data_IF_380505920627
#
_entry.id   IF_380505920627
#
_cell.length_a   1.000
_cell.length_b   1.000
_cell.length_c   1.000
_cell.angle_alpha   90.00
_cell.angle_beta   90.00
_cell.angle_gamma   90.00
#
_symmetry.space_group_name_H-M   'P 1'
#
loop_
_entity.id
_entity.type
_entity.pdbx_description
1 polymer ?
#
# COMPACT_ATOMS: atom_id res chain seq x y z
N UNK A 1 -21.71 -21.39 18.00
CA UNK A 1 -22.85 -20.20 18.35
C UNK A 1 -22.27 -19.04 18.34
N UNK A 2 -21.57 -18.49 17.42
CA UNK A 2 -21.50 -17.24 17.56
C UNK A 2 -21.05 -16.43 15.57
N UNK A 3 -21.63 -16.30 15.55
CA UNK A 3 -21.91 -15.55 13.89
C UNK A 3 -22.46 -14.80 13.58
N UNK A 4 -24.29 -14.31 14.44
CA UNK A 4 -24.81 -13.47 14.25
C UNK A 4 -24.51 -12.04 14.75
N UNK A 5 -23.19 -11.89 15.50
CA UNK A 5 -22.79 -10.85 15.86
C UNK A 5 -22.05 -9.56 14.87
N UNK A 6 -21.66 -10.40 13.98
CA UNK A 6 -20.17 -9.58 13.37
C UNK A 6 -21.22 -8.55 12.07
N UNK A 7 -22.15 -9.49 11.94
CA UNK A 7 -23.20 -8.19 10.61
C UNK A 7 -24.10 -7.67 11.43
N UNK A 8 -24.12 -7.43 12.25
CA UNK A 8 -25.25 -6.24 13.10
C UNK A 8 -25.33 -4.86 13.47
N UNK A 9 -24.13 -4.37 12.69
CA UNK A 9 -23.89 -2.96 12.34
C UNK A 9 -24.33 -2.36 11.10
N UNK A 10 -24.99 -2.95 10.19
CA UNK A 10 -25.21 -2.70 8.60
C UNK A 10 -26.07 -1.83 7.96
N UNK A 11 -27.19 -1.60 9.34
CA UNK A 11 -28.33 -1.05 8.66
C UNK A 11 -28.52 0.57 8.89
N UNK A 12 -27.35 1.49 9.52
CA UNK A 12 -27.56 2.88 9.99
C UNK A 12 -26.55 3.81 8.95
N UNK A 13 -25.85 2.88 8.04
CA UNK A 13 -24.41 3.49 7.32
C UNK A 13 -24.30 4.05 5.80
N UNK A 14 -25.76 4.39 5.20
CA UNK A 14 -25.94 5.06 3.63
C UNK A 14 -25.29 6.25 3.93
N UNK A 15 -25.96 7.46 4.65
CA UNK A 15 -25.32 8.81 4.50
C UNK A 15 -23.06 8.73 4.65
N UNK A 16 -22.64 8.22 5.88
CA UNK A 16 -21.84 8.63 6.37
C UNK A 16 -20.73 7.90 5.34
N UNK A 17 -21.28 6.45 4.79
CA UNK A 17 -20.54 6.10 3.36
C UNK A 17 -20.20 6.64 2.28
N UNK A 18 -21.13 7.16 1.59
CA UNK A 18 -21.61 7.62 0.33
C UNK A 18 -20.09 8.60 0.76
N UNK A 19 -20.28 9.78 1.88
CA UNK A 19 -19.19 10.91 2.10
C UNK A 19 -17.75 9.89 2.00
N UNK A 20 -17.34 9.47 3.10
CA UNK A 20 -16.37 8.65 3.10
C UNK A 20 -15.62 8.53 2.07
N UNK A 21 -16.44 7.72 1.10
CA UNK A 21 -16.32 6.86 -0.24
C UNK A 21 -15.70 8.31 -1.29
N UNK A 22 -16.31 9.24 -1.01
CA UNK A 22 -16.09 10.48 -2.05
C UNK A 22 -15.26 11.00 -1.46
N UNK A 23 -14.45 11.64 -0.82
CA UNK A 23 -13.85 11.84 -0.04
C UNK A 23 -12.15 11.07 -0.39
N UNK A 24 -12.45 9.80 -0.14
CA UNK A 24 -11.41 8.82 -0.37
C UNK A 24 -11.23 8.91 -1.66
N UNK A 25 -12.08 8.63 -2.56
CA UNK A 25 -11.80 8.08 -4.18
C UNK A 25 -11.27 9.71 -4.24
N UNK A 26 -11.88 10.55 -3.93
CA UNK A 26 -11.14 12.10 -4.38
C UNK A 26 -9.94 12.50 -4.37
N UNK A 27 -8.80 11.62 -3.09
CA UNK A 27 -7.63 11.76 -2.17
C UNK A 27 -6.95 10.79 -3.01
N UNK A 28 -7.62 9.92 -3.47
CA UNK A 28 -6.75 8.56 -4.53
C UNK A 28 -6.20 8.86 -5.53
N UNK A 29 -7.19 9.27 -6.63
CA UNK A 29 -6.69 9.62 -7.99
C UNK A 29 -5.86 10.81 -7.83
N UNK A 30 -5.52 11.45 -7.65
CA UNK A 30 -4.60 12.49 -7.14
C UNK A 30 -3.34 11.69 -6.72
N UNK A 31 -3.26 11.38 -5.82
CA UNK A 31 -2.03 10.98 -5.05
C UNK A 31 -1.88 9.50 -6.05
N UNK A 32 -2.51 8.55 -7.24
CA UNK A 32 -1.84 7.88 -8.07
C UNK A 32 -1.23 8.63 -8.87
N UNK A 33 -2.01 9.64 -9.52
CA UNK A 33 -1.56 10.40 -10.36
C UNK A 33 -0.04 10.97 -10.03
N UNK A 34 0.28 11.32 -8.80
CA UNK A 34 1.44 11.80 -8.32
C UNK A 34 2.22 11.07 -8.16
N UNK A 35 1.92 9.56 -7.84
CA UNK A 35 3.02 8.56 -8.02
C UNK A 35 3.47 8.44 -9.02
N UNK A 36 2.47 8.18 -10.53
CA UNK A 36 2.96 7.72 -11.88
C UNK A 36 4.21 9.06 -12.05
N UNK A 37 3.73 10.17 -11.69
CA UNK A 37 4.47 11.50 -12.04
C UNK A 37 5.84 11.03 -11.62
N UNK A 38 5.65 11.07 -10.43
CA UNK A 38 7.28 11.06 -9.83
C UNK A 38 8.32 9.92 -9.99
N UNK A 39 7.33 8.47 -10.30
CA UNK A 39 8.06 7.61 -11.01
C UNK A 39 8.85 8.01 -12.08
N UNK A 40 8.05 8.69 -13.00
CA UNK A 40 8.22 8.84 -14.77
C UNK A 40 9.13 9.78 -14.50
N UNK A 41 9.24 10.97 -13.86
CA UNK A 41 10.20 12.19 -13.82
C UNK A 41 11.19 12.14 -13.05
N UNK A 42 10.78 12.06 -11.48
CA UNK A 42 11.61 12.22 -10.54
C UNK A 42 12.75 11.17 -9.60
N UNK A 43 12.17 9.90 -10.33
CA UNK A 43 13.19 8.94 -9.98
C UNK A 43 14.61 8.87 -11.04
N UNK A 44 14.28 9.00 -12.56
CA UNK A 44 15.51 9.20 -13.00
C UNK A 44 16.87 9.61 -12.30
N UNK A 45 16.25 11.16 -11.52
CA UNK A 45 17.55 12.14 -11.45
C UNK A 45 17.53 12.14 -9.35
N UNK A 46 16.48 10.83 -8.64
CA UNK A 46 16.73 10.82 -7.30
C UNK A 46 18.18 9.45 -7.12
N UNK A 47 18.56 9.58 -6.21
CA UNK A 47 19.43 8.70 -5.73
C UNK A 47 18.61 7.52 -4.75
N UNK A 48 19.01 6.24 -4.92
CA UNK A 48 18.00 4.91 -4.55
C UNK A 48 17.87 5.16 -3.13
N UNK A 49 18.69 5.82 -2.26
CA UNK A 49 18.21 6.12 -0.52
C UNK A 49 16.77 7.57 -0.63
N UNK A 50 16.77 7.65 -1.04
CA UNK A 50 16.19 9.08 -1.64
C UNK A 50 14.54 8.14 -2.17
N UNK A 51 14.60 7.49 -3.07
CA UNK A 51 13.76 6.84 -3.61
C UNK A 51 12.97 5.54 -3.09
N UNK A 52 13.80 5.51 -2.14
CA UNK A 52 13.20 4.26 -1.14
C UNK A 52 12.37 5.03 -0.11
N UNK A 53 12.43 5.75 0.52
CA UNK A 53 11.96 6.83 1.22
C UNK A 53 10.83 7.00 0.75
N UNK A 54 10.63 7.64 -0.24
CA UNK A 54 9.90 8.56 -1.15
C UNK A 54 8.39 7.40 -1.30
N UNK A 55 8.91 6.09 -1.64
CA UNK A 55 8.34 5.04 -1.79
C UNK A 55 7.70 4.35 -1.04
N UNK A 56 8.50 3.91 0.58
CA UNK A 56 7.16 4.22 1.17
C UNK A 56 6.56 4.58 2.37
N UNK A 57 6.98 6.63 1.66
CA UNK A 57 5.86 7.31 2.10
C UNK A 57 4.77 7.23 1.13
N UNK A 58 4.61 7.33 0.16
CA UNK A 58 4.12 7.31 -0.98
C UNK A 58 2.90 6.06 -0.65
N UNK A 59 3.88 4.82 -0.53
CA UNK A 59 2.89 3.47 -0.16
C UNK A 59 1.72 3.62 1.59
N UNK A 60 2.17 4.39 2.33
CA UNK A 60 2.18 4.18 3.59
C UNK A 60 0.48 5.25 3.58
N UNK A 61 0.89 6.08 2.96
CA UNK A 61 0.04 7.62 2.15
C UNK A 61 -1.57 6.78 1.54
N UNK A 62 -1.10 6.24 0.61
CA UNK A 62 -2.24 5.74 0.02
C UNK A 62 -2.65 4.42 0.61
N UNK A 63 -2.13 3.57 1.77
CA UNK A 63 -2.80 2.62 2.80
C UNK A 63 -4.00 3.44 3.82
N UNK A 64 -3.45 4.83 3.79
CA UNK A 64 -3.65 5.56 4.93
C UNK A 64 -5.19 6.35 4.49
N UNK A 65 -5.05 6.63 2.73
CA UNK A 65 -6.21 7.09 1.81
C UNK A 65 -7.60 5.95 2.06
N UNK A 66 -6.96 4.45 1.57
CA UNK A 66 -7.75 3.71 1.40
C UNK A 66 -8.06 3.13 2.98
N UNK A 67 -7.94 3.71 3.97
CA UNK A 67 -8.22 3.23 5.02
C UNK A 67 -8.03 1.83 6.10
N UNK A 68 -6.77 1.23 5.59
CA UNK A 68 -6.23 -0.12 6.03
C UNK A 68 -4.96 0.30 6.46
N UNK A 69 -5.31 -0.28 8.29
CA UNK A 69 -4.91 -0.26 9.36
C UNK A 69 -2.99 -1.44 9.14
N UNK A 70 -1.94 -0.68 9.56
CA UNK A 70 -1.43 -1.55 9.35
C UNK A 70 -0.86 -2.25 10.60
N UNK A 71 -0.92 -3.36 11.20
CA UNK A 71 0.10 -3.83 12.16
C UNK A 71 1.33 -4.68 11.67
N UNK A 72 2.43 -3.87 12.57
CA UNK A 72 3.84 -4.59 11.89
C UNK A 72 4.30 -5.20 13.40
N UNK A 73 4.84 -6.25 13.26
CA UNK A 73 5.72 -7.03 14.11
C UNK A 73 7.53 -5.84 13.47
N UNK A 74 7.89 -6.18 14.88
CA UNK A 74 9.59 -5.97 14.44
C UNK A 74 9.96 -7.05 13.19
N UNK A 75 10.90 -6.55 11.72
CA UNK A 75 11.89 -7.99 11.07
C UNK A 75 12.55 -8.52 11.85
N UNK A 76 12.59 -9.80 11.60
CA UNK A 76 13.88 -10.66 11.82
C UNK A 76 14.85 -9.78 11.77
N UNK A 77 16.18 -10.01 12.73
CA UNK A 77 17.56 -9.65 12.48
C UNK A 77 18.11 -10.61 11.26
N UNK A 78 18.68 -10.11 10.50
CA UNK A 78 19.22 -10.79 8.92
C UNK A 78 20.20 -10.89 8.97
N UNK A 79 21.61 -11.63 8.80
CA UNK A 79 22.81 -10.75 8.42
C UNK A 79 22.91 -10.75 6.84
N UNK A 80 22.50 -10.95 5.85
CA UNK A 80 22.60 -10.80 4.63
C UNK A 80 21.14 -10.62 3.68
N UNK A 81 21.08 -10.71 2.51
CA UNK A 81 19.97 -10.88 1.38
C UNK A 81 19.21 -11.84 2.47
N UNK A 82 17.98 -11.42 2.28
CA UNK A 82 16.59 -12.74 2.58
C UNK A 82 15.23 -12.41 1.31
N UNK A 83 14.73 -13.61 1.53
CA UNK A 83 13.47 -14.07 0.26
C UNK A 83 12.20 -13.75 1.34
N UNK A 84 11.80 -12.05 1.18
CA UNK A 84 10.17 -12.59 1.66
C UNK A 84 9.37 -13.17 1.00
N UNK A 85 8.85 -14.18 1.85
CA UNK A 85 7.58 -14.76 1.20
C UNK A 85 6.29 -14.72 2.30
N UNK A 86 4.95 -14.43 1.69
CA UNK A 86 4.16 -14.06 2.07
C UNK A 86 2.91 -14.53 1.16
N UNK A 87 1.56 -14.62 1.50
CA UNK A 87 0.55 -15.14 0.24
C UNK A 87 0.15 -13.94 -0.38
N UNK A 88 0.19 -13.93 -1.13
CA UNK A 88 -0.66 -12.68 -2.16
C UNK A 88 -1.99 -13.04 -2.27
N UNK A 89 -2.57 -12.06 -2.05
CA UNK A 89 -4.13 -11.88 -1.58
C UNK A 89 -4.75 -10.96 -2.33
N UNK A 90 -3.56 -9.77 -2.40
CA UNK A 90 -3.85 -8.70 -2.90
C UNK A 90 -3.38 -7.61 -3.77
N UNK A 91 -3.60 -6.51 -4.42
CA UNK A 91 -2.77 -6.40 -5.26
C UNK A 91 -2.51 -4.50 -3.94
N UNK A 92 -2.84 -4.78 -3.14
CA UNK A 92 -2.31 -3.63 -2.04
C UNK A 92 -1.24 -4.40 -1.51
N UNK A 93 -0.83 -5.74 -1.42
CA UNK A 93 0.41 -6.40 -0.85
C UNK A 93 2.01 -5.82 -1.01
N UNK A 94 1.84 -5.50 -2.29
CA UNK A 94 3.13 -4.28 -2.85
C UNK A 94 3.09 -3.29 -1.78
N UNK A 95 2.35 -2.54 -2.12
CA UNK A 95 2.25 -1.28 -0.89
C UNK A 95 2.42 -1.76 0.31
N UNK A 96 1.62 -2.48 0.98
CA UNK A 96 1.91 -3.23 2.36
C UNK A 96 3.59 -3.19 2.82
N UNK A 97 4.11 -3.87 2.21
CA UNK A 97 5.28 -4.43 1.98
C UNK A 97 6.12 -3.23 2.10
N UNK A 98 6.13 -2.22 0.95
CA UNK A 98 6.54 -1.33 1.08
C UNK A 98 6.45 -0.27 2.00
N UNK A 99 5.16 -0.35 2.61
CA UNK A 99 5.14 0.50 3.60
C UNK A 99 6.03 -0.01 5.33
N UNK A 100 6.47 -1.04 4.86
CA UNK A 100 7.42 -1.53 6.16
C UNK A 100 8.31 -1.62 5.42
N UNK A 101 8.88 -1.86 4.63
CA UNK A 101 10.50 -1.90 4.42
C UNK A 101 10.86 -1.75 2.82
N UNK A 102 12.24 -1.49 2.32
CA UNK A 102 11.80 -1.64 0.92
C UNK A 102 12.44 -3.11 0.08
N UNK A 103 12.13 -3.65 -0.47
CA UNK A 103 12.07 -4.67 -0.97
C UNK A 103 12.42 -4.61 -2.82
N UNK A 104 13.13 -5.36 -3.39
CA UNK A 104 12.90 -5.42 -4.53
C UNK A 104 11.56 -7.27 -4.71
N UNK A 105 11.02 -6.53 -5.81
CA UNK A 105 9.58 -7.88 -6.69
C UNK A 105 10.74 -8.88 -7.40
N UNK A 106 10.03 -10.31 -7.30
CA UNK A 106 10.74 -10.67 -8.54
C UNK A 106 9.49 -10.58 -9.74
N UNK A 107 9.89 -10.00 -10.59
CA UNK A 107 8.77 -10.13 -11.60
C UNK A 107 8.77 -11.00 -13.09
N UNK A 108 7.86 -11.29 -13.85
CA UNK A 108 8.16 -12.40 -15.08
C UNK A 108 9.03 -11.39 -16.08
N UNK A 109 9.93 -12.21 -16.61
CA UNK A 109 10.30 -11.91 -18.14
C UNK A 109 9.56 -10.54 -18.96
N UNK A 110 8.46 -10.96 -18.99
CA UNK A 110 7.26 -10.43 -19.86
C UNK A 110 7.03 -9.09 -19.64
N UNK A 111 6.55 -8.88 -18.10
CA UNK A 111 6.86 -7.09 -17.36
C UNK A 111 8.11 -6.56 -17.87
N UNK A 112 8.87 -6.62 -18.86
CA UNK A 112 10.41 -5.78 -19.11
C UNK A 112 10.07 -5.33 -20.24
N UNK A 113 8.68 -5.66 -21.39
CA UNK A 113 8.99 -5.22 -22.65
C UNK A 113 7.53 -3.84 -22.56
#
# INVERSE_FOLDING_TARGET
>A
MQSAAYNNGVIVARLPVFLRRFIRTGLLLPHLIWGVMLAGWAFPFTKPERRDRLIMRWSRRLLGILGVRIRMAAPPSLSGGALLVCNHVSWLDIYLIHASQRVHFVSKAEVRA
#
